data_IF_113878742629
#
_entry.id   IF_113878742629
#
_cell.length_a   1.000
_cell.length_b   1.000
_cell.length_c   1.000
_cell.angle_alpha   90.00
_cell.angle_beta   90.00
_cell.angle_gamma   90.00
#
_symmetry.space_group_name_H-M   'P 1'
#
loop_
_entity.id
_entity.type
_entity.pdbx_description
1 polymer ?
#
# COMPACT_ATOMS: atom_id res chain seq x y z
N UNK A 1 -0.25 -2.85 10.82
CA UNK A 1 1.54 -2.45 11.39
C UNK A 1 2.02 -2.52 12.68
N UNK A 2 1.18 -1.23 13.31
CA UNK A 2 1.42 -1.21 15.09
C UNK A 2 1.86 -2.61 16.23
N UNK A 3 0.66 -3.16 15.67
CA UNK A 3 0.74 -4.46 16.24
C UNK A 3 1.62 -5.36 16.47
N UNK A 4 2.11 -5.94 15.23
CA UNK A 4 3.20 -6.63 14.86
C UNK A 4 4.29 -6.24 15.52
N UNK A 5 4.77 -5.20 15.47
CA UNK A 5 5.85 -4.03 15.70
C UNK A 5 6.32 -4.45 17.20
N UNK A 6 4.88 -4.21 17.74
CA UNK A 6 5.26 -4.29 19.55
C UNK A 6 5.01 -5.54 19.86
N UNK A 7 4.66 -6.65 19.17
CA UNK A 7 4.71 -8.01 19.90
C UNK A 7 6.05 -8.39 19.79
N UNK A 8 6.95 -7.82 18.71
CA UNK A 8 8.24 -8.25 18.67
C UNK A 8 9.16 -6.93 18.58
N UNK A 9 9.21 -6.25 19.49
CA UNK A 9 10.27 -5.53 20.08
C UNK A 9 11.71 -5.73 20.25
N UNK A 10 11.84 -6.66 20.29
CA UNK A 10 13.27 -6.72 20.64
C UNK A 10 13.71 -7.81 19.01
N UNK A 11 14.87 -7.24 18.16
CA UNK A 11 15.14 -7.90 17.07
C UNK A 11 17.01 -7.98 17.46
N UNK A 12 17.29 -9.40 17.00
CA UNK A 12 18.79 -9.40 16.46
C UNK A 12 19.32 -8.64 16.01
N UNK A 13 18.82 -8.69 14.77
CA UNK A 13 19.32 -7.42 13.80
C UNK A 13 18.45 -6.56 13.26
N UNK A 14 19.26 -5.46 12.55
CA UNK A 14 18.17 -4.94 11.50
C UNK A 14 17.82 -5.37 10.42
N UNK A 15 17.85 -6.46 9.66
CA UNK A 15 17.94 -7.29 8.54
C UNK A 15 16.69 -8.18 9.59
N UNK A 16 16.61 -8.91 10.03
CA UNK A 16 15.63 -9.39 11.17
C UNK A 16 14.26 -8.40 10.80
N UNK A 17 14.80 -7.25 11.79
CA UNK A 17 13.42 -6.24 12.11
C UNK A 17 12.77 -5.85 10.23
N UNK A 18 13.66 -5.81 9.25
CA UNK A 18 13.21 -5.52 7.99
C UNK A 18 12.47 -6.15 7.55
N UNK A 19 13.00 -7.82 7.73
CA UNK A 19 12.37 -8.86 6.81
C UNK A 19 11.14 -8.50 7.69
N UNK A 20 10.97 -8.76 8.93
CA UNK A 20 10.01 -8.80 9.31
C UNK A 20 8.30 -7.88 9.20
N UNK A 21 9.22 -6.43 8.80
CA UNK A 21 8.59 -5.44 8.33
C UNK A 21 7.91 -5.68 6.89
N UNK A 22 8.62 -6.45 5.60
CA UNK A 22 8.71 -6.82 5.05
C UNK A 22 7.45 -8.08 4.32
N UNK A 23 7.63 -9.08 5.96
CA UNK A 23 6.50 -9.97 5.58
C UNK A 23 5.29 -9.88 5.86
N UNK A 24 4.96 -8.88 7.13
CA UNK A 24 4.27 -7.86 7.77
C UNK A 24 3.21 -6.88 6.88
N UNK A 25 4.04 -6.63 5.38
CA UNK A 25 3.45 -6.12 4.60
C UNK A 25 2.65 -6.46 3.90
N UNK A 26 3.90 -7.88 2.98
CA UNK A 26 3.16 -8.42 1.93
C UNK A 26 2.12 -9.39 2.31
N UNK A 27 1.82 -9.88 3.90
CA UNK A 27 0.41 -10.33 4.04
C UNK A 27 -0.71 -9.61 4.03
N UNK A 28 -0.38 -8.43 4.79
CA UNK A 28 -1.85 -7.09 4.37
C UNK A 28 -1.72 -7.33 3.08
N UNK A 29 -1.26 -7.14 2.54
CA UNK A 29 -1.48 -6.51 0.55
C UNK A 29 -2.38 -7.76 0.32
N UNK A 30 -1.82 -9.30 0.58
CA UNK A 30 -2.73 -10.60 0.00
C UNK A 30 -4.30 -9.93 0.47
N UNK A 31 -4.85 -9.42 1.57
CA UNK A 31 -5.84 -9.42 1.82
C UNK A 31 -6.76 -8.12 1.45
N UNK A 32 -5.78 -7.14 0.67
CA UNK A 32 -6.25 -6.28 -0.09
C UNK A 32 -7.40 -6.56 -1.54
N UNK A 33 -8.29 -6.58 -1.38
CA UNK A 33 -8.87 -7.32 -2.98
C UNK A 33 -10.02 -6.51 -3.04
N UNK A 34 -10.46 -5.26 -2.13
CA UNK A 34 -11.36 -4.67 -1.82
C UNK A 34 -10.78 -3.79 -2.53
N UNK A 35 -11.13 -2.87 -3.38
CA UNK A 35 -10.70 -1.59 -3.95
C UNK A 35 -11.83 -0.45 -3.15
N UNK A 36 -11.31 0.84 -3.32
CA UNK A 36 -12.55 2.01 -2.56
C UNK A 36 -13.34 2.26 -3.68
N UNK A 37 -14.71 2.10 -3.23
CA UNK A 37 -16.53 1.65 -4.31
C UNK A 37 -16.13 3.34 -5.27
N UNK A 38 -15.90 4.24 -4.39
CA UNK A 38 -15.84 5.70 -4.98
C UNK A 38 -14.32 6.14 -5.93
N UNK A 39 -13.65 4.77 -5.98
CA UNK A 39 -12.30 4.72 -6.87
C UNK A 39 -12.47 5.30 -8.72
N UNK A 40 -13.39 5.07 -9.46
CA UNK A 40 -14.34 5.28 -10.35
C UNK A 40 -14.67 7.03 -10.56
N UNK A 41 -15.60 7.53 -9.43
CA UNK A 41 -15.52 8.80 -9.44
C UNK A 41 -14.10 9.92 -9.06
N UNK A 42 -13.03 9.16 -8.44
CA UNK A 42 -11.45 9.96 -7.99
C UNK A 42 -11.09 9.81 -9.63
N UNK A 43 -11.08 8.68 -9.78
CA UNK A 43 -10.21 8.66 -11.20
C UNK A 43 -10.71 9.91 -12.61
N UNK A 44 -12.23 10.12 -12.47
CA UNK A 44 -12.41 11.23 -13.47
C UNK A 44 -12.20 12.38 -12.76
N UNK A 45 -12.35 12.53 -11.62
CA UNK A 45 -11.42 14.50 -10.99
C UNK A 45 -9.95 14.36 -11.55
N UNK A 46 -9.26 12.94 -11.25
CA UNK A 46 -8.16 13.16 -11.86
C UNK A 46 -7.61 13.25 -13.11
N UNK A 47 -8.58 12.76 -14.46
CA UNK A 47 -8.39 12.73 -15.34
C UNK A 47 -8.48 14.51 -15.63
N UNK A 48 -9.14 15.26 -14.94
CA UNK A 48 -9.79 16.66 -15.71
C UNK A 48 -8.50 17.50 -14.81
N UNK A 49 -7.83 17.28 -13.36
CA UNK A 49 -7.24 17.92 -12.43
C UNK A 49 -5.87 17.53 -13.78
N UNK A 50 -5.33 16.56 -14.02
CA UNK A 50 -4.16 16.21 -13.71
C UNK A 50 -4.22 15.95 -15.44
N UNK A 51 -5.38 16.00 -16.63
CA UNK A 51 -5.33 15.67 -18.34
C UNK A 51 -4.62 14.89 -18.84
N UNK A 52 -2.97 15.19 -19.41
CA UNK A 52 -2.39 14.21 -20.41
C UNK A 52 -1.53 13.46 -19.56
N UNK A 53 -0.94 13.96 -18.06
CA UNK A 53 -0.58 12.92 -17.08
C UNK A 53 -1.12 11.77 -16.84
N UNK A 54 -2.46 11.70 -16.34
CA UNK A 54 -3.67 10.53 -15.82
C UNK A 54 -3.51 10.10 -17.03
N UNK A 55 -4.03 10.54 -18.55
CA UNK A 55 -4.59 9.75 -19.76
C UNK A 55 -3.38 9.27 -20.22
N UNK A 56 -2.02 9.51 -20.28
CA UNK A 56 -0.92 8.98 -21.33
C UNK A 56 -0.60 7.58 -19.84
N UNK A 57 -0.72 7.87 -18.85
CA UNK A 57 -0.34 6.58 -18.07
C UNK A 57 -1.39 5.60 -17.84
N UNK A 58 -2.51 5.76 -18.56
CA UNK A 58 -3.60 4.81 -18.93
C UNK A 58 -3.20 4.15 -20.28
N UNK A 59 -2.90 4.41 -21.27
CA UNK A 59 -2.35 3.78 -22.54
C UNK A 59 -1.64 2.72 -22.36
#
# INVERSE_FOLDING_TARGET
>A
MRKIVKNRSHFPSDEAASKLLYLALRNIEKDWKMPPITWKQAANQFAILFGDRFTNALR
#
